data_IF_609389779911
#
_entry.id   IF_609389779911
#
_cell.length_a   1.000
_cell.length_b   1.000
_cell.length_c   1.000
_cell.angle_alpha   90.00
_cell.angle_beta   90.00
_cell.angle_gamma   90.00
#
_symmetry.space_group_name_H-M   'P 1'
#
loop_
_entity.id
_entity.type
_entity.pdbx_description
1 polymer ?
#
# COMPACT_ATOMS: atom_id res chain seq x y z
N UNK A 1 18.25 21.51 20.51
CA UNK A 1 16.59 21.47 19.86
C UNK A 1 15.97 21.58 20.70
N UNK A 2 14.99 23.04 20.60
CA UNK A 2 14.45 23.43 21.95
C UNK A 2 13.11 22.07 21.81
N UNK A 3 12.86 21.61 23.13
CA UNK A 3 11.64 20.73 23.45
C UNK A 3 10.19 20.92 23.40
N UNK A 4 10.02 22.39 22.90
CA UNK A 4 8.61 22.56 21.90
C UNK A 4 8.36 22.50 20.99
N UNK A 5 9.24 22.39 19.97
CA UNK A 5 9.22 22.10 18.19
C UNK A 5 8.36 21.08 17.48
N UNK A 6 6.56 21.16 17.72
CA UNK A 6 6.25 20.44 17.46
C UNK A 6 6.56 19.54 15.49
N UNK A 7 7.71 20.36 15.09
CA UNK A 7 8.24 19.81 14.07
C UNK A 7 8.71 18.01 13.96
N UNK A 8 10.02 17.86 14.70
CA UNK A 8 9.93 17.06 15.09
C UNK A 8 9.45 15.66 15.78
N UNK A 9 8.30 15.89 16.35
CA UNK A 9 6.86 14.96 17.05
C UNK A 9 6.15 14.33 15.96
N UNK A 10 6.42 15.75 14.84
CA UNK A 10 5.50 15.52 13.41
C UNK A 10 6.10 15.04 12.47
N UNK A 11 7.55 15.07 12.25
CA UNK A 11 8.15 14.32 11.28
C UNK A 11 9.13 13.02 11.54
N UNK A 12 9.30 12.70 13.11
CA UNK A 12 9.85 11.97 13.61
C UNK A 12 9.40 10.61 13.03
N UNK A 13 9.94 9.15 12.61
CA UNK A 13 9.79 8.14 12.02
C UNK A 13 9.20 7.40 13.27
N UNK A 14 10.02 7.67 14.71
CA UNK A 14 9.95 6.87 16.16
C UNK A 14 8.93 6.99 16.23
N UNK A 15 8.40 8.37 16.62
CA UNK A 15 6.65 8.99 16.91
C UNK A 15 5.45 8.40 15.75
N UNK A 16 5.84 8.02 14.71
CA UNK A 16 4.76 7.57 13.88
C UNK A 16 5.00 6.47 13.53
N UNK A 17 6.32 5.19 13.96
CA UNK A 17 6.23 3.81 14.04
C UNK A 17 5.53 3.16 14.88
N UNK A 18 5.03 4.13 16.01
CA UNK A 18 4.24 3.72 17.00
C UNK A 18 2.99 2.72 16.60
N UNK A 19 1.92 3.70 16.20
CA UNK A 19 1.07 3.54 15.48
C UNK A 19 0.74 2.21 14.40
N UNK A 20 2.16 2.07 13.54
CA UNK A 20 2.13 0.86 13.01
C UNK A 20 2.56 -0.46 13.27
N UNK A 21 3.63 -0.50 14.48
CA UNK A 21 3.75 -1.22 15.41
C UNK A 21 2.76 -1.93 16.47
N UNK A 22 1.27 -0.96 16.76
CA UNK A 22 0.04 -1.32 17.55
C UNK A 22 -0.28 -1.89 16.55
N UNK A 23 -0.69 -1.35 15.28
CA UNK A 23 -1.48 -2.01 14.19
C UNK A 23 -1.08 -3.77 13.77
N UNK A 24 0.28 -3.61 13.68
CA UNK A 24 1.10 -4.68 13.48
C UNK A 24 1.02 -6.13 14.35
N UNK A 25 1.01 -5.51 15.54
CA UNK A 25 0.99 -6.12 16.90
C UNK A 25 -0.59 -6.77 16.63
N UNK A 26 -1.09 -5.97 16.72
CA UNK A 26 -3.05 -6.31 17.00
C UNK A 26 -2.87 -7.32 15.78
N UNK A 27 -2.43 -7.12 14.54
CA UNK A 27 -3.00 -7.98 12.80
C UNK A 27 -2.55 -9.43 13.45
N UNK A 28 -1.31 -9.73 13.92
CA UNK A 28 -0.54 -10.79 14.61
C UNK A 28 -1.30 -11.71 15.61
N UNK A 29 -1.57 -10.73 16.60
CA UNK A 29 -2.18 -11.38 18.33
C UNK A 29 -3.87 -11.39 17.99
N UNK A 30 -4.59 -10.71 17.40
CA UNK A 30 -5.81 -10.96 17.16
C UNK A 30 -6.40 -11.22 16.07
N UNK A 31 -7.09 -12.86 15.51
CA UNK A 31 -7.61 -13.36 14.47
C UNK A 31 -8.56 -14.01 14.89
N UNK A 32 -9.47 -13.33 15.27
CA UNK A 32 -10.80 -13.69 15.96
C UNK A 32 -11.34 -14.71 14.36
N UNK A 33 -11.25 -14.20 13.15
CA UNK A 33 -11.26 -15.06 12.13
C UNK A 33 -10.96 -16.73 12.13
N UNK A 34 -9.75 -17.06 12.90
CA UNK A 34 -9.04 -18.54 12.69
C UNK A 34 -9.89 -19.15 13.18
N UNK A 35 -10.13 -20.67 12.39
CA UNK A 35 -9.48 -21.72 13.16
C UNK A 35 -8.54 -22.10 14.42
N UNK A 36 -9.44 -22.13 15.68
CA UNK A 36 -8.20 -22.39 16.87
C UNK A 36 -7.90 -21.17 17.68
N UNK A 37 -8.44 -19.68 17.33
CA UNK A 37 -8.10 -18.72 18.03
C UNK A 37 -8.96 -18.59 19.73
N UNK A 38 -8.07 -18.93 20.95
CA UNK A 38 -8.38 -19.11 21.67
C UNK A 38 -8.78 -18.31 22.74
N UNK A 39 -8.72 -16.86 22.11
CA UNK A 39 -9.10 -15.78 23.44
C UNK A 39 -10.64 -15.55 22.93
N UNK A 40 -11.52 -15.65 24.19
CA UNK A 40 -12.68 -15.58 24.42
C UNK A 40 -12.94 -14.12 24.73
N UNK A 41 -13.59 -13.57 23.95
CA UNK A 41 -13.68 -11.78 24.40
C UNK A 41 -15.74 -11.40 24.11
N UNK A 42 -16.42 -11.26 25.02
CA UNK A 42 -17.77 -11.23 25.02
C UNK A 42 -17.98 -10.26 23.49
N UNK A 43 -18.71 -10.43 22.76
CA UNK A 43 -19.16 -9.49 21.56
C UNK A 43 -19.43 -8.09 21.84
N UNK A 44 -20.23 -8.05 22.90
CA UNK A 44 -20.89 -6.83 23.27
C UNK A 44 -19.73 -5.93 23.84
N UNK A 45 -18.89 -6.97 24.64
CA UNK A 45 -17.95 -5.91 25.03
C UNK A 45 -17.10 -5.37 24.48
N UNK A 46 -16.56 -5.56 23.32
CA UNK A 46 -15.90 -5.41 22.05
C UNK A 46 -16.35 -4.33 21.57
N UNK A 47 -18.29 -4.23 21.05
CA UNK A 47 -18.83 -3.69 20.75
C UNK A 47 -19.37 -2.40 21.42
N UNK A 48 -18.92 -2.63 22.82
CA UNK A 48 -19.02 -0.95 23.83
C UNK A 48 -17.73 -0.62 23.45
N UNK A 49 -16.50 -1.16 24.09
CA UNK A 49 -15.28 -0.52 23.51
C UNK A 49 -15.05 -0.22 22.24
N UNK A 50 -15.49 -0.28 21.34
CA UNK A 50 -15.49 -0.28 19.92
C UNK A 50 -16.17 1.41 20.06
N UNK A 51 -17.37 1.54 20.39
CA UNK A 51 -18.45 2.54 20.81
C UNK A 51 -17.40 4.04 21.67
N UNK A 52 -16.70 3.12 22.51
CA UNK A 52 -16.06 4.06 23.57
C UNK A 52 -14.90 4.93 22.91
N UNK A 53 -14.29 4.05 22.04
CA UNK A 53 -12.93 3.99 20.83
C UNK A 53 -13.54 5.16 20.14
N UNK A 54 -14.61 4.74 18.99
CA UNK A 54 -15.04 5.54 18.23
C UNK A 54 -15.35 7.20 18.80
N UNK A 55 -15.95 7.02 20.29
CA UNK A 55 -16.86 8.73 20.77
C UNK A 55 -15.11 9.39 21.32
N UNK A 56 -14.05 8.78 21.62
CA UNK A 56 -12.68 9.05 21.69
C UNK A 56 -12.49 9.91 20.81
N UNK A 57 -12.35 9.34 19.53
CA UNK A 57 -11.99 9.68 17.98
C UNK A 57 -12.97 10.52 17.36
N UNK A 58 -13.71 10.57 17.56
CA UNK A 58 -14.98 11.53 17.49
C UNK A 58 -14.63 13.04 17.62
N UNK A 59 -14.77 12.95 19.53
CA UNK A 59 -14.09 13.95 20.83
C UNK A 59 -12.95 14.37 20.60
N UNK A 60 -12.27 13.74 19.90
CA UNK A 60 -10.48 14.27 19.51
C UNK A 60 -10.21 15.17 18.27
N UNK A 61 -11.37 14.45 17.34
CA UNK A 61 -11.30 15.48 16.14
C UNK A 61 -12.22 16.64 16.37
N UNK A 62 -12.80 16.95 17.23
CA UNK A 62 -13.80 18.26 17.23
C UNK A 62 -13.21 19.00 18.30
N UNK A 63 -12.30 18.44 19.05
CA UNK A 63 -11.42 19.30 20.57
C UNK A 63 -9.64 19.69 20.17
N UNK A 64 -9.18 18.52 19.61
CA UNK A 64 -7.78 18.64 19.19
C UNK A 64 -7.38 19.66 17.54
N UNK A 65 -6.35 21.11 18.47
CA UNK A 65 -6.11 21.36 16.95
C UNK A 65 -4.62 21.04 17.01
N UNK A 66 -4.57 21.00 15.56
CA UNK A 66 -3.50 21.08 14.74
C UNK A 66 -2.39 21.54 15.22
N UNK A 67 -1.74 22.49 16.18
CA UNK A 67 -0.87 23.39 16.39
C UNK A 67 -0.79 22.87 17.70
N UNK A 68 -1.62 21.96 18.49
CA UNK A 68 -1.21 21.44 19.67
C UNK A 68 -0.24 20.83 20.21
N UNK A 69 1.11 21.24 21.28
CA UNK A 69 1.95 20.05 21.24
C UNK A 69 1.41 18.45 21.53
N UNK A 70 0.02 19.30 22.22
CA UNK A 70 -0.97 17.73 23.06
C UNK A 70 -1.05 16.58 21.92
N UNK A 71 -1.70 16.69 20.56
CA UNK A 71 -2.27 16.10 19.72
C UNK A 71 -1.08 15.39 19.44
N UNK A 72 0.38 15.79 19.19
CA UNK A 72 1.29 15.14 18.97
C UNK A 72 1.90 13.95 19.61
N UNK A 73 1.95 14.84 20.82
CA UNK A 73 2.65 13.72 22.15
C UNK A 73 2.10 12.58 22.75
N UNK A 74 0.40 13.08 23.17
CA UNK A 74 0.19 11.54 23.83
C UNK A 74 -1.41 11.46 22.93
N UNK A 75 -1.86 12.76 21.82
CA UNK A 75 -2.72 12.40 21.31
C UNK A 75 -2.70 11.04 20.27
N UNK A 76 -1.29 11.12 19.61
CA UNK A 76 -1.23 10.27 18.77
C UNK A 76 -1.68 8.79 18.77
N UNK A 77 -0.84 8.49 20.30
CA UNK A 77 -1.11 6.94 20.96
C UNK A 77 -2.05 6.95 20.99
N UNK A 78 -3.30 7.68 22.09
CA UNK A 78 -4.29 7.50 22.05
C UNK A 78 -5.17 7.44 21.01
N UNK A 79 -5.05 8.04 20.07
CA UNK A 79 -6.01 7.64 18.41
C UNK A 79 -5.55 5.97 17.94
N UNK A 80 -4.30 6.17 17.98
CA UNK A 80 -3.70 4.70 17.35
C UNK A 80 -4.03 3.36 18.16
N UNK A 81 -4.45 3.57 19.05
CA UNK A 81 -4.99 2.91 20.57
C UNK A 81 -6.66 2.62 20.26
N UNK A 82 -7.03 3.49 20.22
CA UNK A 82 -8.58 3.44 19.92
C UNK A 82 -8.73 3.25 18.76
N UNK A 83 -7.94 3.12 17.58
CA UNK A 83 -8.05 3.28 15.95
C UNK A 83 -8.06 1.45 16.10
N UNK A 84 -7.13 1.04 16.83
CA UNK A 84 -6.79 -0.61 16.72
C UNK A 84 -7.60 -1.34 17.63
N UNK A 85 -8.60 -0.65 19.00
CA UNK A 85 -9.66 -1.33 19.22
C UNK A 85 -10.55 -1.35 18.02
N UNK A 86 -11.36 -0.11 17.75
CA UNK A 86 -11.77 -0.35 16.64
C UNK A 86 -11.91 -1.33 15.38
N UNK A 87 -10.31 -1.47 14.73
CA UNK A 87 -10.08 -2.09 13.65
C UNK A 87 -10.52 -3.77 14.61
N UNK A 88 -9.97 -3.88 16.13
CA UNK A 88 -10.27 -5.27 16.13
C UNK A 88 -11.77 -5.89 16.67
N UNK A 89 -12.30 -4.88 16.90
CA UNK A 89 -14.11 -5.05 17.02
C UNK A 89 -14.78 -5.25 15.52
N UNK A 90 -14.08 -4.79 14.61
CA UNK A 90 -14.68 -4.61 13.18
C UNK A 90 -14.05 -5.74 12.13
N UNK A 91 -13.30 -6.73 12.87
CA UNK A 91 -12.98 -7.81 12.11
C UNK A 91 -13.18 -8.76 12.85
N UNK A 92 -13.93 -8.87 14.20
CA UNK A 92 -14.64 -10.00 14.65
C UNK A 92 -15.95 -10.29 14.42
N UNK A 93 -16.18 -11.50 13.89
CA UNK A 93 -17.04 -11.97 13.05
C UNK A 93 -18.73 -11.85 13.82
N UNK A 94 -18.60 -11.49 15.00
CA UNK A 94 -19.89 -11.70 16.00
C UNK A 94 -20.17 -10.11 16.29
N UNK A 95 -19.40 -9.44 15.70
CA UNK A 95 -20.13 -8.25 16.13
C UNK A 95 -20.81 -7.61 15.10
N UNK A 96 -21.79 -6.29 15.93
CA UNK A 96 -22.66 -5.76 14.53
C UNK A 96 -21.87 -4.33 13.58
N UNK A 97 -20.67 -4.07 14.50
CA UNK A 97 -20.21 -3.40 13.54
C UNK A 97 -19.17 -4.10 12.21
N UNK A 98 -19.06 -5.26 12.05
CA UNK A 98 -18.55 -6.29 11.52
C UNK A 98 -19.28 -6.20 10.12
N UNK A 99 -20.48 -6.53 10.95
CA UNK A 99 -21.90 -6.45 9.40
C UNK A 99 -22.04 -5.38 9.22
N UNK A 100 -22.40 -4.32 9.69
CA UNK A 100 -22.64 -2.73 8.88
C UNK A 100 -21.07 -2.54 8.22
N UNK A 101 -20.21 -2.60 8.35
CA UNK A 101 -18.64 -2.08 7.61
C UNK A 101 -18.69 -3.64 6.82
N UNK A 102 -19.32 -4.87 6.74
CA UNK A 102 -19.20 -5.37 5.80
C UNK A 102 -20.45 -5.06 4.75
N UNK A 103 -21.04 -4.30 4.87
CA UNK A 103 -22.24 -3.83 4.01
C UNK A 103 -21.40 -3.65 2.88
N UNK A 104 -22.22 -3.75 1.21
CA UNK A 104 -21.22 -3.89 0.30
C UNK A 104 -20.96 -2.31 -0.46
N UNK A 105 -21.88 -1.31 -0.04
CA UNK A 105 -21.46 0.00 -0.36
C UNK A 105 -20.56 0.50 0.25
N UNK A 106 -20.08 0.67 1.73
CA UNK A 106 -19.09 0.56 2.12
C UNK A 106 -17.56 0.18 2.04
N UNK A 107 -17.95 -1.22 2.01
CA UNK A 107 -16.54 -1.69 1.23
C UNK A 107 -16.22 -1.64 0.10
N UNK A 108 -16.99 -1.31 -1.15
CA UNK A 108 -16.72 -0.23 -2.74
C UNK A 108 -16.41 1.01 -2.06
N UNK A 109 -16.60 1.81 -1.25
CA UNK A 109 -15.91 3.07 -0.74
C UNK A 109 -14.49 2.41 -0.13
N UNK A 110 -14.33 1.63 0.58
CA UNK A 110 -13.09 1.24 1.55
C UNK A 110 -12.15 0.88 0.62
N UNK A 111 -12.63 0.30 -0.31
CA UNK A 111 -11.95 -0.52 -1.38
C UNK A 111 -10.76 0.91 -2.31
N UNK A 112 -11.26 2.05 -2.52
CA UNK A 112 -11.63 2.93 -3.97
C UNK A 112 -11.00 4.25 -2.28
N UNK A 113 -10.99 3.90 -1.07
CA UNK A 113 -10.21 4.99 0.10
C UNK A 113 -8.95 5.45 -0.70
N UNK A 114 -8.01 4.69 -1.28
CA UNK A 114 -6.82 5.55 -1.72
C UNK A 114 -6.71 5.72 -2.74
N UNK A 115 -7.93 5.72 -3.97
CA UNK A 115 -8.20 6.48 -5.05
C UNK A 115 -8.71 7.75 -4.69
N UNK A 116 -9.84 7.85 -4.13
CA UNK A 116 -10.30 8.88 -3.68
C UNK A 116 -9.41 10.03 -2.78
N UNK A 117 -8.89 9.81 -1.99
CA UNK A 117 -7.53 10.44 -1.14
C UNK A 117 -6.56 10.83 -1.81
N UNK A 118 -6.04 10.47 -3.11
CA UNK A 118 -4.99 10.46 -4.24
C UNK A 118 -5.84 12.01 -4.90
N UNK A 119 -6.82 11.49 -5.71
CA UNK A 119 -7.56 12.42 -7.02
C UNK A 119 -8.60 13.64 -6.34
N UNK A 120 -8.93 13.47 -5.15
CA UNK A 120 -9.54 14.95 -4.28
C UNK A 120 -9.10 16.02 -4.20
N UNK A 121 -7.84 16.06 -4.20
CA UNK A 121 -7.03 17.56 -4.08
C UNK A 121 -6.25 17.86 -5.39
N UNK A 122 -6.02 16.92 -6.52
CA UNK A 122 -5.91 17.74 -7.77
C UNK A 122 -7.23 18.37 -8.08
N UNK A 123 -8.46 17.60 -8.09
CA UNK A 123 -9.83 18.31 -8.65
C UNK A 123 -10.33 19.39 -7.70
N UNK A 124 -10.17 19.38 -6.55
CA UNK A 124 -9.81 20.61 -5.85
C UNK A 124 -9.48 21.62 -6.24
N UNK A 125 -8.39 21.87 -6.54
CA UNK A 125 -7.31 22.72 -7.32
C UNK A 125 -7.25 23.21 -7.81
N UNK A 126 -8.11 22.67 -9.05
CA UNK A 126 -8.42 22.79 -10.79
C UNK A 126 -9.61 23.11 -11.02
N UNK A 127 -10.87 23.10 -9.68
CA UNK A 127 -12.01 23.29 -9.89
C UNK A 127 -12.55 24.44 -8.72
N UNK A 128 -11.40 25.61 -8.60
CA UNK A 128 -11.99 26.67 -7.89
C UNK A 128 -13.28 27.68 -7.85
N UNK A 129 -14.13 27.21 -6.48
CA UNK A 129 -15.59 28.04 -7.29
C UNK A 129 -14.93 29.68 -7.70
N UNK A 130 -15.73 30.45 -8.52
CA UNK A 130 -15.89 31.72 -8.78
C UNK A 130 -14.04 32.19 -9.58
N UNK A 131 -13.63 30.77 -9.46
CA UNK A 131 -11.96 31.41 -9.73
C UNK A 131 -11.78 30.57 -11.56
N UNK A 132 -11.71 29.37 -11.36
CA UNK A 132 -11.86 27.95 -12.40
C UNK A 132 -13.45 28.00 -12.86
N UNK A 133 -14.37 27.96 -12.37
CA UNK A 133 -15.51 27.56 -12.55
C UNK A 133 -16.40 28.98 -12.50
N UNK A 134 -17.22 29.57 -13.11
CA UNK A 134 -18.64 30.56 -12.89
C UNK A 134 -19.70 30.16 -12.09
N UNK A 135 -19.38 28.74 -12.11
CA UNK A 135 -20.73 28.66 -11.25
C UNK A 135 -20.86 28.38 -9.43
N UNK A 136 -21.75 28.59 -9.13
CA UNK A 136 -22.28 28.38 -7.53
C UNK A 136 -21.63 27.02 -6.78
N UNK A 137 -21.36 27.51 -5.49
CA UNK A 137 -20.68 26.13 -4.82
C UNK A 137 -21.33 24.67 -4.74
N UNK A 138 -22.53 24.60 -4.90
CA UNK A 138 -23.23 23.71 -5.17
C UNK A 138 -22.86 22.52 -6.15
N UNK A 139 -23.55 23.28 -7.29
CA UNK A 139 -22.89 22.43 -8.70
C UNK A 139 -21.55 21.89 -8.99
N UNK A 140 -20.63 22.76 -8.60
CA UNK A 140 -18.81 22.32 -8.24
C UNK A 140 -18.70 21.66 -7.02
N UNK A 141 -19.51 21.60 -5.91
CA UNK A 141 -19.63 20.24 -5.06
C UNK A 141 -20.01 18.82 -5.90
N UNK A 142 -21.22 18.92 -6.33
CA UNK A 142 -21.49 17.86 -7.15
C UNK A 142 -20.47 17.22 -8.17
N UNK A 143 -19.98 17.93 -8.67
CA UNK A 143 -19.05 17.93 -10.08
C UNK A 143 -18.16 17.40 -9.57
N UNK A 144 -17.38 18.63 -8.49
CA UNK A 144 -16.31 17.52 -7.60
C UNK A 144 -16.00 16.46 -7.21
N UNK A 145 -17.49 16.15 -6.53
CA UNK A 145 -17.71 14.54 -5.98
C UNK A 145 -17.38 13.57 -7.27
N UNK A 146 -18.23 13.62 -8.09
CA UNK A 146 -18.55 12.96 -9.08
C UNK A 146 -17.31 12.92 -9.89
N UNK A 147 -16.37 13.51 -10.11
CA UNK A 147 -15.07 13.62 -11.07
C UNK A 147 -13.69 12.56 -10.22
N UNK A 148 -13.71 12.96 -8.94
CA UNK A 148 -12.98 12.22 -7.61
C UNK A 148 -13.51 11.09 -7.37
N UNK A 149 -14.57 10.67 -7.86
CA UNK A 149 -15.40 9.32 -8.03
C UNK A 149 -14.90 8.68 -9.04
N UNK A 150 -15.32 9.15 -10.14
CA UNK A 150 -14.74 8.59 -11.54
C UNK A 150 -13.13 8.39 -11.75
N UNK A 151 -12.73 9.68 -11.44
CA UNK A 151 -10.87 9.34 -11.09
C UNK A 151 -10.42 8.28 -10.51
N UNK A 152 -10.80 8.09 -9.16
CA UNK A 152 -10.66 6.59 -8.45
C UNK A 152 -10.90 5.67 -8.60
N UNK A 153 -12.38 5.77 -9.36
CA UNK A 153 -12.64 4.37 -10.24
C UNK A 153 -11.21 3.47 -11.54
N UNK A 154 -11.07 4.56 -12.02
CA UNK A 154 -10.58 4.64 -13.16
C UNK A 154 -8.96 4.10 -12.68
N UNK A 155 -8.36 4.95 -11.94
CA UNK A 155 -7.18 4.73 -10.93
C UNK A 155 -7.16 2.92 -10.34
N UNK A 156 -8.21 2.93 -9.98
CA UNK A 156 -8.74 1.29 -9.45
C UNK A 156 -8.71 0.34 -10.32
N UNK A 157 -9.30 0.48 -11.30
CA UNK A 157 -9.41 -0.66 -11.98
C UNK A 157 -8.21 -0.59 -13.41
N UNK A 158 -7.41 0.08 -13.41
CA UNK A 158 -6.18 0.50 -14.43
C UNK A 158 -5.13 0.42 -13.94
N UNK A 159 -4.83 0.77 -12.90
CA UNK A 159 -3.81 1.34 -11.95
C UNK A 159 -3.52 -0.33 -10.72
N UNK A 160 -4.19 -0.23 -9.63
CA UNK A 160 -4.60 -0.56 -8.30
C UNK A 160 -4.43 -2.20 -8.79
N UNK A 161 -5.64 -2.35 -8.99
CA UNK A 161 -6.22 -4.09 -9.38
C UNK A 161 -5.18 -4.70 -10.20
N UNK A 162 -4.71 -3.95 -11.36
CA UNK A 162 -3.39 -4.90 -12.14
C UNK A 162 -2.49 -5.16 -11.19
N UNK A 163 -2.12 -4.22 -10.05
CA UNK A 163 -0.56 -4.46 -9.58
C UNK A 163 -0.61 -5.34 -8.12
N UNK A 164 -2.35 -4.94 -7.90
CA UNK A 164 -2.82 -6.06 -6.94
C UNK A 164 -2.51 -7.53 -7.41
N UNK A 165 -3.33 -7.90 -8.65
CA UNK A 165 -3.13 -8.77 -8.85
C UNK A 165 -1.83 -9.56 -9.40
N UNK A 166 -0.43 -9.29 -9.35
CA UNK A 166 0.71 -9.39 -9.46
C UNK A 166 1.25 -8.90 -10.66
N UNK A 167 0.86 -8.01 -11.44
CA UNK A 167 1.12 -7.41 -13.02
C UNK A 167 2.41 -7.05 -11.66
N UNK A 168 3.17 -6.83 -11.14
CA UNK A 168 4.53 -6.20 -10.76
C UNK A 168 5.48 -7.33 -10.69
N UNK A 169 4.64 -8.20 -9.84
CA UNK A 169 5.39 -9.77 -10.03
C UNK A 169 5.32 -10.71 -11.42
N UNK A 170 4.80 -10.30 -12.15
CA UNK A 170 4.83 -10.76 -13.12
C UNK A 170 5.88 -9.90 -14.04
N UNK A 171 6.11 -8.29 -13.88
CA UNK A 171 7.25 -7.87 -14.11
C UNK A 171 8.17 -8.06 -13.93
N UNK A 172 8.82 -8.61 -12.96
CA UNK A 172 9.75 -8.79 -11.71
C UNK A 172 10.41 -10.02 -12.74
N UNK A 173 9.50 -11.09 -12.64
CA UNK A 173 9.85 -12.28 -13.50
C UNK A 173 10.63 -12.42 -14.81
N UNK A 174 9.66 -11.55 -15.52
CA UNK A 174 10.42 -11.00 -16.78
C UNK A 174 11.84 -10.58 -16.90
N UNK A 175 12.43 -9.29 -16.05
CA UNK A 175 12.98 -8.75 -15.79
C UNK A 175 14.24 -10.29 -15.34
N UNK A 176 13.94 -10.10 -14.15
CA UNK A 176 14.74 -11.60 -13.62
C UNK A 176 14.69 -12.46 -14.57
N UNK A 177 13.82 -13.06 -15.82
CA UNK A 177 14.23 -13.94 -16.75
C UNK A 177 15.62 -13.20 -17.89
N UNK A 178 15.11 -12.30 -18.48
CA UNK A 178 16.06 -10.95 -19.30
C UNK A 178 17.39 -11.40 -18.59
N UNK A 179 17.30 -10.96 -17.35
CA UNK A 179 19.13 -10.90 -17.01
C UNK A 179 19.12 -12.10 -17.09
N UNK A 180 18.83 -13.61 -16.31
CA UNK A 180 19.33 -14.62 -16.13
C UNK A 180 20.01 -15.54 -17.78
N UNK A 181 18.98 -14.63 -18.73
CA UNK A 181 19.80 -14.74 -20.28
C UNK A 181 20.71 -14.19 -20.75
N UNK A 182 20.85 -12.69 -20.22
CA UNK A 182 21.86 -11.85 -20.69
C UNK A 182 23.29 -12.55 -19.99
N UNK A 183 22.76 -13.36 -18.81
CA UNK A 183 24.21 -13.53 -17.89
C UNK A 183 24.48 -14.95 -18.35
N UNK A 184 23.80 -15.73 -18.95
CA UNK A 184 24.01 -16.78 -19.70
C UNK A 184 24.97 -16.97 -21.22
N UNK A 185 24.47 -16.14 -21.91
CA UNK A 185 25.05 -15.23 -22.84
C UNK A 185 26.17 -14.94 -22.67
N UNK A 186 26.51 -13.92 -21.93
CA UNK A 186 28.15 -13.56 -21.95
C UNK A 186 28.84 -14.59 -20.72
N UNK A 187 28.16 -15.98 -20.18
CA UNK A 187 29.14 -16.52 -19.54
C UNK A 187 29.63 -17.55 -20.96
N UNK A 188 28.56 -17.72 -21.82
CA UNK A 188 28.71 -18.64 -23.24
C UNK A 188 29.60 -17.85 -24.16
N UNK A 189 29.91 -16.80 -24.22
CA UNK A 189 31.08 -15.48 -24.91
C UNK A 189 32.40 -15.92 -24.10
N UNK A 190 31.85 -16.56 -22.92
CA UNK A 190 33.82 -15.80 -22.11
C UNK A 190 34.22 -17.39 -22.32
N UNK A 191 33.21 -18.85 -22.66
CA UNK A 191 34.01 -19.94 -23.05
C UNK A 191 34.40 -20.34 -24.19
N UNK A 192 34.27 -19.67 -25.26
CA UNK A 192 34.14 -19.71 -26.42
C UNK A 192 35.63 -18.98 -26.71
N UNK A 193 35.41 -18.05 -26.67
CA UNK A 193 36.99 -17.16 -26.59
C UNK A 193 38.31 -17.70 -25.92
N UNK A 194 37.99 -18.47 -25.16
CA UNK A 194 39.16 -19.40 -24.94
C UNK A 194 39.87 -20.94 -25.18
N UNK A 195 39.18 -21.00 -26.36
CA UNK A 195 39.18 -22.07 -27.34
C UNK A 195 40.33 -22.09 -28.11
N UNK A 196 41.50 -22.69 -28.35
CA UNK A 196 42.48 -22.84 -28.98
C UNK A 196 41.87 -23.53 -30.28
N UNK A 197 42.18 -22.78 -31.70
CA UNK A 197 41.73 -23.11 -32.63
C UNK A 197 42.55 -24.48 -33.30
N UNK A 198 41.91 -25.67 -33.70
CA UNK A 198 42.79 -26.92 -33.98
C UNK A 198 44.05 -26.23 -34.93
N UNK A 199 45.14 -26.54 -34.51
CA UNK A 199 46.01 -26.58 -35.49
C UNK A 199 46.07 -27.90 -36.61
N UNK A 200 45.42 -27.07 -37.53
CA UNK A 200 45.47 -27.60 -39.01
C UNK A 200 46.82 -28.25 -39.65
N UNK A 201 47.65 -29.49 -38.83
CA UNK A 201 48.26 -30.19 -39.08
C UNK A 201 48.48 -30.33 -41.01
N UNK A 202 48.94 -28.91 -41.64
CA UNK A 202 49.18 -29.20 -43.03
C UNK A 202 50.25 -30.51 -43.64
N UNK A 203 50.28 -31.89 -43.11
CA UNK A 203 50.87 -32.89 -43.80
C UNK A 203 50.86 -34.09 -43.86
N UNK A 204 50.08 -33.89 -45.01
CA UNK A 204 49.84 -35.49 -46.14
C UNK A 204 49.77 -35.12 -47.37
N UNK A 205 50.61 -35.91 -48.40
CA UNK A 205 50.38 -35.95 -49.58
C UNK A 205 51.32 -34.82 -50.50
N UNK A 206 52.42 -35.37 -50.00
CA UNK A 206 53.63 -36.03 -51.41
C UNK A 206 54.52 -37.25 -51.17
N UNK A 207 53.65 -38.46 -51.38
CA UNK A 207 54.62 -39.38 -51.90
C UNK A 207 54.17 -40.34 -52.25
N UNK A 208 53.95 -40.05 -54.16
CA UNK A 208 53.27 -41.22 -54.81
C UNK A 208 53.73 -40.70 -56.43
N UNK A 209 54.70 -41.42 -57.38
CA UNK A 209 54.63 -41.45 -58.63
C UNK A 209 56.10 -41.33 -59.33
N UNK A 210 56.52 -42.40 -59.20
CA UNK A 210 57.73 -42.54 -60.49
C UNK A 210 56.65 -43.26 -61.43
N UNK A 211 56.47 -42.99 -62.50
CA UNK A 211 56.11 -43.47 -63.73
C UNK A 211 56.68 -42.78 -65.19
N UNK A 212 57.28 -43.35 -65.92
CA UNK A 212 58.00 -43.25 -67.40
C UNK A 212 58.98 -42.16 -67.49
#
# INVERSE_FOLDING_TARGET
>A
YNGNDPSRVYYGTDTRAAGLLIGAALAVLWRPWTPGFKVKVSPRALELAALGAGAILVWAFWRWDEFSSFTYRPGLQLVSLASAVLVAASVHPETRLHAVLGWKPLRWIGRRSYGIYLWHWPVYVVTRPGIDLGWSSGPTLVLRLGLTLLLAELSFRYVEEPIRRGALGRLGTRFAARARTARAYSAGARSSAGRPLPSRSCSRWVSSSEAS
#
